data_IF_623850104358
#
_entry.id   IF_623850104358
#
_cell.length_a   1.000
_cell.length_b   1.000
_cell.length_c   1.000
_cell.angle_alpha   90.00
_cell.angle_beta   90.00
_cell.angle_gamma   90.00
#
_symmetry.space_group_name_H-M   'P 1'
#
loop_
_entity.id
_entity.type
_entity.pdbx_description
1 polymer ?
#
# COMPACT_ATOMS: atom_id res chain seq x y z
N UNK A 1 33.26 35.85 11.57
CA UNK A 1 32.14 35.28 11.17
C UNK A 1 31.92 34.10 10.28
N UNK A 2 31.81 33.29 11.72
CA UNK A 2 31.95 31.71 11.25
C UNK A 2 30.43 30.88 10.22
N UNK A 3 30.65 30.18 9.03
CA UNK A 3 29.70 29.66 8.57
C UNK A 3 30.05 28.63 7.35
N UNK A 4 30.91 27.86 7.82
CA UNK A 4 30.90 26.45 7.40
C UNK A 4 31.10 25.11 8.27
N UNK A 5 30.14 24.38 8.73
CA UNK A 5 30.07 23.54 9.48
C UNK A 5 28.57 22.80 9.80
N UNK A 6 27.33 22.75 8.50
CA UNK A 6 26.46 21.69 8.42
C UNK A 6 26.43 20.56 7.62
N UNK A 7 27.81 20.47 6.90
CA UNK A 7 27.46 19.64 6.09
C UNK A 7 28.13 17.97 6.09
N UNK A 8 28.47 17.54 7.25
CA UNK A 8 29.72 16.60 7.28
C UNK A 8 29.43 15.87 8.50
N UNK A 9 28.62 16.27 9.67
CA UNK A 9 28.32 15.57 10.82
C UNK A 9 27.43 14.47 10.74
N UNK A 10 26.86 13.91 9.76
CA UNK A 10 26.00 12.85 9.80
C UNK A 10 26.94 11.75 9.38
N UNK A 11 27.68 12.05 9.23
CA UNK A 11 28.45 10.49 8.71
C UNK A 11 29.18 9.89 9.75
N UNK A 12 29.79 9.88 10.66
CA UNK A 12 30.03 9.84 11.68
C UNK A 12 29.37 9.47 13.36
N UNK A 13 28.25 8.75 13.14
CA UNK A 13 27.54 7.75 14.23
C UNK A 13 27.66 6.34 13.48
N UNK A 14 28.77 6.08 13.19
CA UNK A 14 28.94 4.80 13.45
C UNK A 14 28.98 3.72 14.65
N UNK A 15 29.22 3.34 15.63
CA UNK A 15 29.60 1.79 16.13
C UNK A 15 28.91 2.39 17.96
N UNK A 16 28.18 1.80 18.44
CA UNK A 16 27.79 1.18 19.60
C UNK A 16 26.56 0.37 19.82
N UNK A 17 26.18 -0.64 19.82
CA UNK A 17 26.30 -2.15 20.68
C UNK A 17 26.02 -2.84 20.01
N UNK A 18 26.89 -4.15 19.99
CA UNK A 18 26.75 -5.07 19.83
C UNK A 18 27.83 -6.13 20.66
N UNK A 19 27.53 -6.48 22.31
CA UNK A 19 28.29 -7.42 22.76
C UNK A 19 26.77 -7.89 23.80
N UNK A 20 26.09 -8.78 23.45
CA UNK A 20 25.79 -10.06 24.43
C UNK A 20 26.00 -11.20 24.16
N UNK A 21 26.77 -12.29 24.46
CA UNK A 21 27.23 -13.76 24.04
C UNK A 21 26.80 -14.45 25.46
N UNK A 22 26.19 -15.37 25.62
CA UNK A 22 26.53 -16.51 25.99
C UNK A 22 25.39 -18.10 26.29
N UNK A 23 25.75 -19.09 26.00
CA UNK A 23 24.97 -20.08 25.15
C UNK A 23 24.04 -20.68 26.66
N UNK A 24 23.13 -20.94 26.43
CA UNK A 24 21.97 -22.15 27.04
C UNK A 24 22.10 -23.53 26.11
N UNK A 25 22.64 -24.97 26.57
CA UNK A 25 22.53 -25.94 26.36
C UNK A 25 21.06 -26.24 27.11
N UNK A 26 19.71 -26.06 26.35
CA UNK A 26 18.72 -27.04 26.88
C UNK A 26 18.41 -28.20 26.31
N UNK A 27 19.31 -29.25 27.22
CA UNK A 27 18.70 -30.55 27.77
C UNK A 27 17.71 -30.64 27.64
N UNK A 28 16.82 -31.47 26.43
CA UNK A 28 15.42 -31.83 26.25
C UNK A 28 15.42 -33.67 26.55
N UNK A 29 15.31 -33.63 27.91
CA UNK A 29 15.00 -34.77 28.46
C UNK A 29 13.44 -36.21 27.71
N UNK A 30 14.39 -36.60 27.22
CA UNK A 30 13.13 -37.43 26.80
C UNK A 30 12.46 -38.28 27.44
N UNK A 31 11.49 -37.93 27.39
CA UNK A 31 10.76 -39.52 28.26
C UNK A 31 9.83 -40.22 27.22
N UNK A 32 9.88 -41.10 27.25
CA UNK A 32 9.05 -42.30 26.78
C UNK A 32 7.97 -42.26 27.78
N UNK A 33 6.89 -42.25 27.24
CA UNK A 33 5.04 -42.69 28.22
C UNK A 33 4.20 -42.97 27.29
N UNK A 34 3.75 -43.51 27.30
CA UNK A 34 2.57 -43.57 26.74
C UNK A 34 0.66 -42.96 26.77
N UNK A 35 0.17 -43.36 25.78
CA UNK A 35 -1.28 -42.71 26.21
C UNK A 35 -1.93 -41.95 26.43
N UNK A 36 -2.19 -41.06 25.77
CA UNK A 36 -3.14 -40.01 25.50
C UNK A 36 -3.51 -39.70 23.95
N UNK A 37 -4.45 -40.48 23.38
CA UNK A 37 -5.28 -40.10 22.20
C UNK A 37 -5.99 -38.69 22.74
N UNK A 38 -5.18 -37.94 21.98
CA UNK A 38 -5.84 -36.82 22.15
C UNK A 38 -7.00 -36.71 21.11
N UNK A 39 -7.90 -36.67 21.68
CA UNK A 39 -9.55 -36.72 21.23
C UNK A 39 -9.79 -35.76 20.87
N UNK A 40 -9.83 -35.97 19.18
CA UNK A 40 -9.93 -34.60 18.51
C UNK A 40 -11.83 -35.02 18.48
N UNK A 41 -11.64 -32.97 18.86
CA UNK A 41 -13.23 -32.47 18.75
C UNK A 41 -13.80 -33.16 17.33
N UNK A 42 -14.58 -33.80 17.39
CA UNK A 42 -15.11 -33.82 15.72
C UNK A 42 -16.06 -32.81 15.41
N UNK A 43 -15.75 -32.07 14.27
CA UNK A 43 -16.56 -31.12 13.69
C UNK A 43 -17.90 -30.17 14.17
N UNK A 44 -17.01 -29.49 15.00
CA UNK A 44 -18.29 -27.81 15.02
C UNK A 44 -16.96 -26.71 14.84
N UNK A 45 -15.93 -26.70 14.54
CA UNK A 45 -14.61 -25.40 14.39
C UNK A 45 -14.65 -24.98 13.04
N UNK A 46 -16.12 -24.06 12.89
CA UNK A 46 -15.57 -23.18 12.13
C UNK A 46 -15.85 -21.75 12.82
N UNK A 47 -15.42 -21.61 14.31
CA UNK A 47 -15.70 -20.28 15.05
C UNK A 47 -14.75 -19.31 15.24
N UNK A 48 -13.48 -19.74 14.61
CA UNK A 48 -12.20 -18.94 14.39
C UNK A 48 -11.45 -19.06 13.32
N UNK A 49 -11.95 -19.07 12.38
CA UNK A 49 -11.35 -18.50 10.83
C UNK A 49 -11.25 -17.07 11.40
N UNK A 50 -10.72 -16.59 12.10
CA UNK A 50 -10.18 -15.41 11.45
C UNK A 50 -9.59 -14.78 10.19
N UNK A 51 -9.91 -13.74 9.88
CA UNK A 51 -9.91 -13.20 8.39
C UNK A 51 -8.32 -12.92 8.26
N UNK A 52 -7.50 -13.88 7.29
CA UNK A 52 -6.07 -13.83 7.29
C UNK A 52 -5.69 -12.37 7.03
N UNK A 53 -5.17 -11.87 7.73
CA UNK A 53 -4.82 -9.83 7.34
C UNK A 53 -3.37 -9.91 6.48
N UNK A 54 -3.35 -9.26 5.53
CA UNK A 54 -2.20 -8.80 4.32
C UNK A 54 -2.11 -9.35 3.71
N UNK A 55 -3.31 -10.61 3.14
CA UNK A 55 -3.98 -10.46 1.88
C UNK A 55 -5.04 -9.66 0.92
N UNK A 56 -4.77 -9.49 -0.12
CA UNK A 56 -5.09 -8.43 -1.23
C UNK A 56 -6.50 -8.46 -0.93
N UNK A 57 -8.22 -7.32 -0.54
CA UNK A 57 -8.68 -7.69 0.10
C UNK A 57 -9.48 -6.86 -1.10
N UNK A 58 -11.16 -6.93 -2.13
CA UNK A 58 -11.57 -6.45 -2.89
C UNK A 58 -12.21 -5.70 -2.06
N UNK A 59 -12.71 -4.47 -2.35
CA UNK A 59 -13.46 -3.35 -1.51
C UNK A 59 -14.71 -3.36 -2.32
N UNK A 60 -15.70 -3.67 -1.88
CA UNK A 60 -17.28 -3.27 -2.54
C UNK A 60 -17.80 -2.12 -2.96
N UNK A 61 -18.64 -1.78 -3.93
CA UNK A 61 -19.80 -0.44 -3.51
C UNK A 61 -18.31 0.79 -4.10
N UNK A 62 -17.00 0.49 -4.48
CA UNK A 62 -16.27 1.69 -4.93
C UNK A 62 -17.17 2.83 -5.18
N UNK A 63 -18.03 2.84 -5.76
CA UNK A 63 -18.88 4.01 -6.24
C UNK A 63 -19.21 4.98 -5.06
N UNK A 64 -19.56 4.06 -4.00
CA UNK A 64 -20.44 5.05 -2.71
C UNK A 64 -19.26 5.24 -1.99
N UNK A 65 -18.16 4.06 -2.01
CA UNK A 65 -17.03 4.79 -0.83
C UNK A 65 -15.89 5.83 -1.05
N UNK A 66 -16.79 6.85 -0.08
CA UNK A 66 -16.17 8.10 -0.18
C UNK A 66 -14.45 8.26 -0.11
N UNK A 67 -13.76 7.13 0.97
CA UNK A 67 -12.25 7.38 1.09
C UNK A 67 -11.50 6.99 -0.05
N UNK A 68 -12.43 5.79 -0.93
CA UNK A 68 -11.81 5.14 -1.80
C UNK A 68 -11.67 6.41 -3.59
N UNK A 69 -13.13 7.09 -3.32
CA UNK A 69 -13.01 8.28 -4.34
C UNK A 69 -12.62 9.20 -4.39
N UNK A 70 -12.24 9.76 -2.79
CA UNK A 70 -11.13 10.68 -2.75
C UNK A 70 -9.43 9.90 -3.44
N UNK A 71 -9.21 8.78 -2.82
CA UNK A 71 -8.14 8.27 -2.81
C UNK A 71 -7.58 8.28 -4.09
N UNK A 72 -8.62 8.14 -5.34
CA UNK A 72 -8.95 8.04 -6.76
C UNK A 72 -8.41 9.50 -7.14
N UNK A 73 -9.14 10.86 -6.66
CA UNK A 73 -8.70 11.79 -6.63
C UNK A 73 -7.51 12.45 -6.51
N UNK A 74 -7.19 11.97 -5.39
CA UNK A 74 -5.62 12.21 -5.11
C UNK A 74 -4.66 12.03 -5.95
N UNK A 75 -4.78 10.71 -6.53
CA UNK A 75 -4.01 9.68 -7.40
C UNK A 75 -4.13 11.08 -9.11
N UNK A 76 -5.13 11.26 -9.27
CA UNK A 76 -5.08 11.83 -10.36
C UNK A 76 -4.62 13.59 -10.48
N UNK A 77 -4.30 13.88 -9.16
CA UNK A 77 -3.72 14.93 -8.63
C UNK A 77 -2.38 15.38 -8.43
N UNK A 78 -1.98 13.88 -7.55
CA UNK A 78 -0.60 14.12 -7.91
C UNK A 78 0.39 13.31 -9.10
N UNK A 79 -0.43 12.75 -9.64
CA UNK A 79 0.26 12.54 -10.76
C UNK A 79 -0.05 13.82 -11.38
N UNK A 80 -0.71 14.57 -12.06
CA UNK A 80 -0.39 16.34 -12.73
C UNK A 80 0.08 16.91 -12.34
N UNK A 81 0.33 16.97 -10.63
CA UNK A 81 1.30 17.97 -10.02
C UNK A 81 3.02 17.19 -10.42
N UNK A 82 3.25 15.77 -10.16
CA UNK A 82 4.47 15.71 -10.53
C UNK A 82 4.80 15.51 -12.11
N UNK A 83 3.92 15.52 -12.88
CA UNK A 83 4.31 15.94 -14.45
C UNK A 83 4.87 17.44 -14.89
N UNK A 84 3.86 18.28 -14.06
CA UNK A 84 3.75 19.58 -14.27
C UNK A 84 5.47 20.49 -13.57
N UNK A 85 5.79 19.35 -12.30
CA UNK A 85 7.15 19.43 -11.39
C UNK A 85 8.24 19.06 -12.71
N UNK A 86 8.16 18.26 -13.06
CA UNK A 86 9.09 17.52 -13.99
C UNK A 86 9.55 18.00 -15.51
N UNK A 87 8.51 18.98 -15.60
CA UNK A 87 8.39 19.72 -17.17
C UNK A 87 8.00 19.41 -18.20
N UNK A 88 7.52 18.06 -17.80
CA UNK A 88 6.99 16.94 -19.15
C UNK A 88 5.77 17.60 -19.76
N UNK A 89 5.58 18.08 -20.29
CA UNK A 89 4.22 18.44 -21.08
C UNK A 89 3.54 17.61 -21.34
N UNK A 90 3.65 16.24 -20.63
CA UNK A 90 2.06 15.16 -20.95
C UNK A 90 0.97 15.88 -20.26
N UNK A 91 -0.30 14.87 -21.02
CA UNK A 91 -1.31 14.97 -21.07
C UNK A 91 -1.72 15.50 -19.21
N UNK A 92 -2.10 16.39 -19.20
CA UNK A 92 -3.58 16.48 -18.14
C UNK A 92 -4.94 15.67 -17.96
N UNK A 93 -4.77 15.20 -16.97
CA UNK A 93 -6.22 14.34 -16.63
C UNK A 93 -6.61 14.60 -15.96
N UNK A 94 -8.20 14.48 -15.76
CA UNK A 94 -8.96 14.50 -14.86
C UNK A 94 -9.98 13.59 -14.73
N UNK A 95 -10.30 12.95 -13.27
CA UNK A 95 -10.41 12.41 -12.54
C UNK A 95 -12.17 12.30 -12.63
N UNK A 96 -12.30 11.28 -13.61
CA UNK A 96 -13.78 10.80 -13.42
C UNK A 96 -15.03 9.27 -12.47
N UNK A 97 -13.90 8.45 -12.18
CA UNK A 97 -14.48 7.89 -10.99
C UNK A 97 -13.43 6.72 -10.84
N UNK A 98 -13.59 5.99 -9.86
CA UNK A 98 -12.90 4.83 -9.36
C UNK A 98 -13.97 3.16 -9.79
N UNK A 99 -13.11 2.59 -11.00
CA UNK A 99 -13.91 1.91 -11.20
C UNK A 99 -13.40 0.22 -10.80
N UNK A 100 -12.55 0.07 -9.73
CA UNK A 100 -12.17 -0.76 -8.62
C UNK A 100 -10.89 -0.69 -8.08
N UNK A 101 -11.05 -1.06 -6.61
CA UNK A 101 -10.28 -0.47 -5.54
C UNK A 101 -10.32 -2.43 -5.20
N UNK A 102 -8.72 -2.40 -4.42
CA UNK A 102 -8.61 -3.71 -4.21
C UNK A 102 -7.04 -3.29 -2.36
N UNK A 103 -8.07 -3.40 -1.46
CA UNK A 103 -7.13 -3.04 0.26
C UNK A 103 -6.38 -4.28 0.47
N UNK A 104 -4.89 -3.56 0.81
CA UNK A 104 -4.22 -4.68 1.68
C UNK A 104 -3.18 -4.09 2.62
N UNK A 105 -3.36 -4.96 3.85
CA UNK A 105 -3.08 -4.13 5.39
C UNK A 105 -0.90 -4.72 5.16
N UNK A 106 -0.60 -3.57 5.25
CA UNK A 106 0.90 -3.60 5.37
C UNK A 106 1.44 -2.65 6.36
N UNK A 107 2.25 -1.80 6.44
CA UNK A 107 2.97 -0.75 7.30
C UNK A 107 2.35 0.45 7.32
N UNK A 108 0.97 -0.01 6.80
CA UNK A 108 -0.15 1.05 6.43
C UNK A 108 -1.45 0.30 5.71
N UNK A 109 -2.07 1.37 5.06
CA UNK A 109 -3.03 0.92 4.44
C UNK A 109 -2.64 0.84 2.89
N UNK A 110 -2.16 -0.21 2.43
CA UNK A 110 -1.85 -0.49 0.49
C UNK A 110 -3.37 -0.35 -0.40
N UNK A 111 -3.88 0.77 -1.16
CA UNK A 111 -5.07 0.76 -2.28
C UNK A 111 -4.33 0.37 -3.53
N UNK A 112 -5.15 -0.72 -4.20
CA UNK A 112 -4.72 -0.92 -5.30
C UNK A 112 -6.22 -0.44 -6.34
N UNK A 113 -6.46 0.84 -6.65
CA UNK A 113 -7.08 1.66 -7.41
C UNK A 113 -6.69 1.30 -9.03
N UNK A 114 -8.16 0.60 -9.93
CA UNK A 114 -8.45 1.33 -11.31
C UNK A 114 -9.33 2.41 -11.32
N UNK A 115 -8.34 3.48 -11.61
CA UNK A 115 -8.89 4.92 -11.86
C UNK A 115 -9.27 5.21 -13.09
N UNK A 116 -10.20 5.68 -13.73
CA UNK A 116 -11.10 6.54 -14.82
C UNK A 116 -10.80 7.28 -14.69
N UNK A 117 -10.18 8.43 -15.91
CA UNK A 117 -10.14 9.76 -16.19
C UNK A 117 -10.14 9.85 -17.19
N UNK A 118 -10.73 11.17 -17.45
CA UNK A 118 -10.41 11.62 -19.37
C UNK A 118 -8.95 12.54 -19.25
N UNK A 119 -8.55 12.92 -20.39
CA UNK A 119 -7.60 14.09 -20.80
C UNK A 119 -8.46 15.41 -20.61
N UNK A 120 -7.82 16.52 -19.79
CA UNK A 120 -8.29 17.48 -19.67
C UNK A 120 -8.33 18.21 -20.79
N UNK A 121 -9.51 18.81 -21.54
CA UNK A 121 -9.52 19.60 -22.81
C UNK A 121 -10.11 18.04 -24.00
N UNK A 122 -9.88 17.13 -23.65
CA UNK A 122 -10.44 16.09 -24.71
C UNK A 122 -11.77 15.96 -24.84
N UNK A 123 -12.82 16.57 -25.55
CA UNK A 123 -13.81 16.28 -25.79
C UNK A 123 -13.84 15.28 -26.74
N UNK A 124 -14.78 14.49 -26.32
CA UNK A 124 -15.25 13.14 -26.92
C UNK A 124 -15.61 13.01 -28.64
N UNK A 125 -15.53 13.96 -29.05
CA UNK A 125 -15.67 14.26 -30.27
C UNK A 125 -13.97 14.15 -31.21
N UNK A 126 -13.17 14.50 -30.03
CA UNK A 126 -11.94 14.23 -30.92
C UNK A 126 -10.86 13.14 -30.49
N UNK A 127 -11.56 11.97 -29.93
CA UNK A 127 -11.36 10.38 -29.22
C UNK A 127 -10.81 10.69 -27.57
N UNK A 128 -10.50 11.93 -27.49
CA UNK A 128 -10.57 12.24 -26.00
C UNK A 128 -11.83 11.51 -24.81
N UNK A 129 -11.59 9.81 -25.05
CA UNK A 129 -12.28 8.76 -24.33
C UNK A 129 -11.86 9.13 -22.45
N UNK A 130 -12.75 8.37 -21.75
CA UNK A 130 -12.25 8.07 -20.43
C UNK A 130 -11.10 6.99 -20.37
N UNK A 131 -10.05 6.98 -20.35
CA UNK A 131 -9.04 5.89 -19.83
C UNK A 131 -8.68 5.46 -18.87
N UNK A 132 -8.64 4.31 -18.23
CA UNK A 132 -8.32 3.71 -17.16
C UNK A 132 -6.75 3.50 -16.75
N UNK A 133 -6.54 3.68 -15.58
CA UNK A 133 -5.25 3.84 -14.80
C UNK A 133 -5.39 3.27 -13.33
N UNK A 134 -4.23 2.64 -13.65
CA UNK A 134 -3.67 1.35 -12.70
C UNK A 134 -3.25 2.85 -11.55
N UNK A 135 -3.41 2.52 -10.47
CA UNK A 135 -2.87 3.42 -9.09
C UNK A 135 -2.89 2.90 -8.13
N UNK A 136 -1.61 3.21 -7.44
CA UNK A 136 -1.07 2.23 -6.27
C UNK A 136 -1.12 3.60 -4.98
N UNK A 137 -1.72 3.50 -3.83
CA UNK A 137 -1.54 4.43 -2.89
C UNK A 137 -0.88 3.77 -1.73
N UNK A 138 -0.22 3.95 -1.30
CA UNK A 138 -0.05 4.02 0.53
C UNK A 138 -0.79 5.06 1.63
N UNK A 139 -1.62 4.63 2.63
CA UNK A 139 -1.74 5.15 3.49
C UNK A 139 -1.54 5.31 5.07
N UNK A 140 -1.48 5.90 5.88
CA UNK A 140 -1.00 5.75 7.03
C UNK A 140 -1.61 6.87 7.61
N UNK A 141 -2.66 6.29 8.49
CA UNK A 141 -3.79 6.92 9.25
C UNK A 141 -2.76 8.03 10.60
N UNK A 142 -1.74 6.96 10.96
CA UNK A 142 -1.22 7.60 12.45
C UNK A 142 -0.24 8.75 11.76
N UNK A 143 -0.02 8.40 10.61
CA UNK A 143 0.70 9.87 10.58
C UNK A 143 0.29 10.94 9.71
N UNK A 144 -0.99 10.87 9.12
CA UNK A 144 -1.81 11.48 8.26
C UNK A 144 -1.33 11.94 6.54
N UNK A 145 -0.41 10.49 6.70
CA UNK A 145 0.25 10.41 5.50
C UNK A 145 -0.47 9.60 4.36
N UNK A 146 -0.15 10.23 2.77
CA UNK A 146 -0.71 9.50 1.77
C UNK A 146 0.62 9.57 0.80
N UNK A 147 0.53 8.46 0.30
CA UNK A 147 1.37 8.72 -0.82
C UNK A 147 1.14 7.84 -2.39
N UNK A 148 1.44 8.19 -3.20
CA UNK A 148 1.21 7.66 -4.75
C UNK A 148 2.25 7.13 -4.85
N UNK A 149 2.15 5.79 -5.10
CA UNK A 149 3.47 5.05 -5.59
C UNK A 149 3.96 4.83 -6.57
N UNK A 150 2.32 4.53 -7.74
CA UNK A 150 2.16 4.46 -8.91
C UNK A 150 0.91 4.76 -9.72
N UNK A 151 1.20 5.55 -10.96
CA UNK A 151 0.00 5.65 -11.65
C UNK A 151 0.48 5.56 -13.25
N UNK A 152 -0.27 4.91 -13.96
CA UNK A 152 0.02 4.21 -15.24
C UNK A 152 -1.14 3.74 -15.80
N UNK A 153 -1.54 4.26 -17.31
CA UNK A 153 -2.61 3.69 -17.58
C UNK A 153 -2.74 1.87 -17.40
N UNK A 154 -4.17 1.30 -17.44
CA UNK A 154 -3.94 0.17 -17.08
C UNK A 154 -4.19 -0.89 -18.30
N UNK A 155 -3.47 -2.05 -18.23
CA UNK A 155 -3.06 -2.62 -19.64
C UNK A 155 -4.89 -3.03 -19.97
N UNK A 156 -5.25 -2.41 -21.19
CA UNK A 156 -6.30 -3.33 -22.23
C UNK A 156 -6.27 -4.68 -21.94
N UNK A 157 -7.34 -5.24 -20.96
CA UNK A 157 -6.87 -6.64 -21.08
C UNK A 157 -8.09 -7.32 -22.43
#
# INVERSE_FOLDING_TARGET
MARYLLGVCCVLLAAAVVLVAAAADDDFPSASGGGARIRQPSARGEYYRGRKVGARTEVRDVERDREVQELGRFSVAEYNRRQRVAGCGGERLEFTRVVAAQRQVVSGLKYYLRVAAAEEGGAPENGGGERVFDAVVVVKPWLESRRLLRFKPADAM
#
